data_IF_420681039396
#
_entry.id   IF_420681039396
#
_cell.length_a   1.000
_cell.length_b   1.000
_cell.length_c   1.000
_cell.angle_alpha   90.00
_cell.angle_beta   90.00
_cell.angle_gamma   90.00
#
_symmetry.space_group_name_H-M   'P 1'
#
loop_
_entity.id
_entity.type
_entity.pdbx_description
1 polymer ?
#
# COMPACT_ATOMS: atom_id res chain seq x y z
N UNK A 1 12.78 -1.37 12.67
CA UNK A 1 11.69 -1.53 13.44
C UNK A 1 11.87 -2.29 14.90
N UNK A 2 11.31 -2.19 15.70
CA UNK A 2 11.86 -2.83 17.13
C UNK A 2 11.61 -4.54 16.95
N UNK A 3 11.99 -5.38 17.54
CA UNK A 3 11.85 -6.85 17.51
C UNK A 3 10.36 -7.21 17.50
N UNK A 4 9.68 -6.45 18.62
CA UNK A 4 8.54 -6.78 18.85
C UNK A 4 7.47 -6.73 17.89
N UNK A 5 7.47 -5.54 16.54
CA UNK A 5 7.13 -5.35 16.02
C UNK A 5 6.68 -6.35 15.28
N UNK A 6 7.85 -6.61 14.76
CA UNK A 6 8.75 -7.62 13.91
C UNK A 6 7.71 -8.78 13.85
N UNK A 7 8.09 -9.40 15.05
CA UNK A 7 7.27 -10.76 15.83
C UNK A 7 5.75 -10.59 15.65
N UNK A 8 5.25 -9.57 15.89
CA UNK A 8 3.97 -9.00 15.45
C UNK A 8 3.15 -9.36 14.71
N UNK A 9 4.09 -9.03 13.13
CA UNK A 9 3.52 -8.79 11.97
C UNK A 9 3.67 -10.36 11.48
N UNK A 10 4.70 -11.09 11.97
CA UNK A 10 4.97 -12.78 11.36
C UNK A 10 3.76 -13.39 12.23
N UNK A 11 3.36 -13.45 13.09
CA UNK A 11 2.08 -14.21 13.52
C UNK A 11 0.93 -14.00 12.78
N UNK A 12 1.09 -12.52 11.92
CA UNK A 12 -0.02 -12.96 10.90
C UNK A 12 0.13 -13.64 9.86
N UNK A 13 1.32 -14.34 9.58
CA UNK A 13 1.21 -14.68 8.53
C UNK A 13 2.03 -16.42 8.55
N UNK A 14 1.97 -16.62 10.00
CA UNK A 14 2.52 -17.84 10.48
C UNK A 14 2.16 -19.35 10.45
N UNK A 15 0.51 -19.35 10.22
CA UNK A 15 -0.18 -20.22 9.26
C UNK A 15 -0.64 -20.27 8.27
N UNK A 16 0.16 -19.46 7.30
CA UNK A 16 -0.07 -19.61 5.48
C UNK A 16 0.64 -20.42 4.74
N UNK A 17 0.54 -21.16 4.21
CA UNK A 17 1.61 -21.84 3.05
C UNK A 17 2.10 -20.94 2.15
N UNK A 18 3.53 -20.62 2.98
CA UNK A 18 4.16 -19.36 2.30
C UNK A 18 5.67 -20.27 1.46
N UNK A 19 6.15 -20.36 0.39
CA UNK A 19 7.01 -21.03 0.00
C UNK A 19 8.47 -20.12 0.52
N UNK A 20 8.55 -19.27 0.70
CA UNK A 20 9.23 -18.16 1.07
C UNK A 20 9.05 -16.65 1.49
N UNK A 21 9.87 -15.91 2.42
CA UNK A 21 9.60 -14.90 3.01
C UNK A 21 11.11 -13.80 2.95
N UNK A 22 10.84 -13.09 1.22
CA UNK A 22 12.57 -12.57 1.08
C UNK A 22 12.18 -11.31 1.50
N UNK A 23 13.46 -10.46 2.22
CA UNK A 23 13.49 -8.94 2.50
C UNK A 23 13.03 -8.28 1.10
N UNK A 24 12.42 -7.24 1.06
CA UNK A 24 12.26 -6.24 -0.53
C UNK A 24 13.42 -6.13 -1.10
N UNK A 25 14.39 -5.40 -0.40
CA UNK A 25 15.53 -5.15 -1.30
C UNK A 25 16.52 -6.03 -1.94
N UNK A 26 16.32 -7.13 -1.22
CA UNK A 26 16.57 -8.49 -1.54
C UNK A 26 16.31 -8.75 -2.69
N UNK A 27 14.94 -8.89 -2.57
CA UNK A 27 13.84 -9.64 -3.30
C UNK A 27 13.93 -8.49 -4.70
N UNK A 28 13.86 -7.24 -5.08
CA UNK A 28 13.82 -6.31 -5.64
C UNK A 28 15.28 -6.41 -6.63
N UNK A 29 16.91 -6.37 -5.87
CA UNK A 29 17.84 -6.46 -6.60
C UNK A 29 17.76 -8.29 -7.44
N UNK A 30 17.25 -9.57 -6.45
CA UNK A 30 17.05 -10.52 -7.31
C UNK A 30 16.29 -10.89 -8.74
N UNK A 31 15.24 -9.93 -9.09
CA UNK A 31 14.57 -9.73 -10.28
C UNK A 31 15.39 -8.68 -10.76
N UNK A 32 15.70 -8.19 -10.40
CA UNK A 32 16.14 -6.87 -11.46
C UNK A 32 18.13 -7.68 -12.23
N UNK A 33 18.28 -8.73 -11.45
CA UNK A 33 19.14 -9.40 -12.06
C UNK A 33 18.66 -10.92 -12.89
N UNK A 34 17.39 -11.05 -13.41
CA UNK A 34 16.73 -11.69 -14.14
C UNK A 34 16.37 -13.46 -13.08
N UNK A 35 16.66 -13.22 -11.80
CA UNK A 35 16.38 -14.25 -11.12
C UNK A 35 14.95 -14.10 -11.23
N UNK A 36 13.51 -15.46 -11.23
CA UNK A 36 12.55 -15.16 -11.40
C UNK A 36 11.85 -15.46 -12.46
N UNK A 37 12.32 -15.09 -13.17
CA UNK A 37 11.95 -14.78 -14.46
C UNK A 37 10.32 -15.92 -14.93
N UNK A 38 11.09 -16.57 -14.64
CA UNK A 38 10.08 -18.27 -15.41
C UNK A 38 8.65 -18.42 -14.31
N UNK A 39 9.21 -17.77 -12.76
CA UNK A 39 8.76 -18.38 -11.42
C UNK A 39 8.02 -17.75 -11.18
N UNK A 40 7.30 -16.42 -11.37
CA UNK A 40 6.10 -15.56 -11.20
C UNK A 40 5.21 -15.61 -11.99
N UNK A 41 3.94 -15.80 -11.65
CA UNK A 41 2.69 -15.36 -12.74
C UNK A 41 2.41 -14.47 -12.42
N UNK A 42 2.18 -14.04 -11.41
CA UNK A 42 1.67 -12.51 -10.88
C UNK A 42 2.42 -12.40 -9.63
N UNK A 43 1.91 -10.60 -9.74
CA UNK A 43 2.48 -9.72 -8.39
C UNK A 43 1.13 -9.06 -8.10
N UNK A 44 1.11 -9.02 -6.79
CA UNK A 44 0.34 -8.56 -5.96
C UNK A 44 1.24 -7.05 -4.92
N UNK A 45 1.45 -6.04 -5.35
CA UNK A 45 2.09 -5.08 -4.78
C UNK A 45 1.27 -4.47 -3.99
N UNK A 46 1.16 -4.34 -2.82
CA UNK A 46 0.65 -4.16 -1.42
C UNK A 46 1.25 -3.51 -0.73
N UNK A 47 2.70 -3.90 -0.49
CA UNK A 47 3.67 -3.22 0.33
C UNK A 47 3.97 -1.70 0.21
N UNK A 48 4.48 -1.13 1.10
CA UNK A 48 4.59 0.12 1.32
C UNK A 48 4.51 0.77 2.94
N UNK A 49 5.31 1.88 2.86
CA UNK A 49 5.26 2.69 3.96
C UNK A 49 4.23 3.67 4.11
N UNK A 50 3.15 2.80 4.69
CA UNK A 50 1.94 3.61 4.85
C UNK A 50 1.62 4.59 5.83
N UNK A 51 2.62 5.03 6.39
CA UNK A 51 2.70 5.95 7.68
C UNK A 51 2.45 7.73 6.84
N UNK A 52 0.78 7.90 7.21
CA UNK A 52 0.73 9.06 6.48
C UNK A 52 1.53 10.61 6.93
N UNK A 53 2.17 9.92 8.61
CA UNK A 53 2.49 11.44 9.14
C UNK A 53 4.29 11.28 8.85
N UNK A 54 4.57 10.22 8.08
CA UNK A 54 6.18 10.47 7.99
C UNK A 54 6.97 11.44 7.37
N UNK A 55 7.80 12.21 7.90
CA UNK A 55 8.51 13.24 7.38
C UNK A 55 9.59 13.24 6.45
N UNK A 56 9.97 12.34 6.50
CA UNK A 56 10.52 12.26 5.43
C UNK A 56 10.49 11.80 4.09
N UNK A 57 10.11 12.78 3.70
CA UNK A 57 9.59 12.19 1.72
C UNK A 57 11.12 11.63 1.04
N UNK A 58 12.28 11.89 1.22
CA UNK A 58 12.96 11.27 0.42
C UNK A 58 12.74 9.60 0.83
N UNK A 59 12.56 9.13 1.35
CA UNK A 59 12.36 7.52 1.99
C UNK A 59 11.08 7.60 1.23
N UNK A 60 9.76 7.73 1.79
CA UNK A 60 8.65 7.91 1.12
C UNK A 60 8.78 7.51 -0.40
N UNK A 61 9.09 8.42 -1.26
CA UNK A 61 9.44 8.66 -2.59
C UNK A 61 10.22 6.86 -2.87
N UNK A 62 11.08 6.88 -2.49
CA UNK A 62 12.04 6.19 -2.58
C UNK A 62 11.20 4.54 -2.18
N UNK A 63 11.03 4.06 -0.85
CA UNK A 63 10.38 3.02 -0.81
C UNK A 63 8.78 2.96 -1.44
N UNK A 64 8.48 3.89 -1.40
CA UNK A 64 6.51 3.79 -2.21
C UNK A 64 6.76 4.57 -3.80
N UNK A 65 7.43 5.12 -4.39
CA UNK A 65 7.50 5.20 -6.03
C UNK A 65 8.68 4.60 -6.20
N UNK A 66 10.27 4.61 -6.00
CA UNK A 66 11.29 4.22 -7.21
C UNK A 66 10.98 2.67 -7.08
N UNK A 67 10.90 2.16 -5.88
CA UNK A 67 10.69 0.35 -5.95
C UNK A 67 9.38 0.15 -6.60
N UNK A 68 7.90 0.70 -6.45
CA UNK A 68 7.11 0.30 -7.42
C UNK A 68 6.86 0.28 -9.01
N UNK A 69 7.98 1.69 -9.17
CA UNK A 69 8.41 1.69 -10.72
C UNK A 69 8.99 0.87 -11.36
N UNK A 70 10.23 0.40 -10.37
CA UNK A 70 11.01 -0.87 -10.99
C UNK A 70 10.41 -2.37 -10.90
N UNK A 71 9.32 -2.21 -10.00
CA UNK A 71 8.84 -4.01 -9.67
C UNK A 71 7.55 -3.79 -11.31
N UNK A 72 7.09 -2.42 -11.30
CA UNK A 72 5.97 -2.45 -13.08
C UNK A 72 6.88 -2.78 -13.88
N UNK A 73 8.03 -2.09 -14.35
CA UNK A 73 8.64 -2.53 -15.51
C UNK A 73 9.40 -3.35 -15.44
N UNK A 74 9.84 -4.26 -14.74
CA UNK A 74 9.70 -5.94 -14.52
C UNK A 74 8.51 -7.10 -14.94
N UNK A 75 7.67 -6.29 -14.32
CA UNK A 75 6.31 -6.91 -14.56
C UNK A 75 6.16 -6.87 -16.10
N UNK A 76 5.94 -5.39 -16.47
CA UNK A 76 5.82 -5.25 -18.15
C UNK A 76 7.08 -5.75 -19.09
N UNK A 77 8.27 -5.58 -19.02
CA UNK A 77 8.96 -6.86 -19.31
C UNK A 77 9.28 -8.00 -20.11
N UNK A 78 8.46 -8.81 -18.38
CA UNK A 78 8.62 -10.18 -18.53
C UNK A 78 6.95 -10.78 -18.64
N UNK A 79 5.82 -9.58 -19.25
CA UNK A 79 4.75 -9.89 -19.63
C UNK A 79 4.06 -10.71 -18.08
N UNK A 80 4.19 -9.96 -16.77
CA UNK A 80 3.43 -10.96 -15.89
C UNK A 80 2.66 -9.40 -15.09
N UNK A 81 1.07 -10.44 -14.55
CA UNK A 81 0.52 -9.44 -14.32
C UNK A 81 0.29 -8.93 -13.19
N UNK A 82 0.03 -7.66 -13.20
CA UNK A 82 0.05 -6.92 -11.90
C UNK A 82 -1.25 -6.34 -10.96
N UNK A 83 -1.35 -6.62 -10.15
CA UNK A 83 -1.98 -5.64 -8.74
C UNK A 83 -1.27 -4.82 -7.92
N UNK A 84 -1.92 -3.80 -8.07
CA UNK A 84 -1.55 -2.78 -6.79
C UNK A 84 -2.13 -2.08 -6.24
N UNK A 85 -1.34 -1.47 -4.69
CA UNK A 85 -2.31 -1.17 -4.34
C UNK A 85 -2.13 0.65 -4.44
N UNK A 86 -2.93 1.21 -4.64
CA UNK A 86 -3.38 2.50 -4.81
C UNK A 86 -4.01 3.31 -3.42
N UNK A 87 -4.59 4.54 -3.36
CA UNK A 87 -5.28 4.78 -2.13
C UNK A 87 -6.33 5.83 -2.34
N UNK A 88 -7.22 6.10 -2.06
CA UNK A 88 -8.20 6.64 -1.72
C UNK A 88 -7.49 8.10 -1.13
N UNK A 89 -6.61 8.20 -0.77
CA UNK A 89 -5.64 9.55 -0.15
C UNK A 89 -5.54 10.84 -1.20
N UNK A 90 -5.56 9.94 -2.53
CA UNK A 90 -5.04 10.19 -3.75
C UNK A 90 -6.25 11.57 -4.18
N UNK A 91 -7.14 11.54 -3.65
CA UNK A 91 -8.49 12.60 -3.78
C UNK A 91 -8.12 13.85 -3.21
N UNK A 92 -7.26 13.72 -2.25
CA UNK A 92 -7.30 14.89 -1.13
C UNK A 92 -8.44 15.30 -0.38
N UNK A 93 -8.12 16.62 -0.54
CA UNK A 93 -9.74 17.34 0.12
C UNK A 93 -10.63 17.21 -0.52
N UNK A 94 -10.75 16.35 -1.76
CA UNK A 94 -11.61 16.65 -2.68
C UNK A 94 -12.89 15.96 -1.85
N UNK A 95 -14.06 16.34 -2.95
CA UNK A 95 -15.38 15.38 -2.30
C UNK A 95 -16.51 14.50 -3.26
N UNK A 96 -15.57 14.19 -4.48
CA UNK A 96 -16.06 13.51 -5.96
C UNK A 96 -14.59 12.61 -5.97
N UNK A 97 -14.99 11.09 -5.58
CA UNK A 97 -14.69 10.46 -5.72
C UNK A 97 -14.77 9.37 -7.31
N UNK A 98 -13.97 9.74 -7.90
CA UNK A 98 -13.92 9.21 -9.36
C UNK A 98 -12.93 8.95 -9.71
N UNK A 99 -12.26 7.98 -10.16
CA UNK A 99 -10.86 7.42 -11.00
C UNK A 99 -10.75 8.57 -12.28
N UNK A 100 -11.01 9.68 -11.93
CA UNK A 100 -10.34 10.73 -12.95
C UNK A 100 -9.38 11.46 -12.36
N UNK A 101 -8.43 12.14 -13.29
CA UNK A 101 -7.08 13.00 -13.47
C UNK A 101 -7.86 13.71 -12.80
N UNK A 102 -8.69 14.49 -12.61
CA UNK A 102 -9.28 16.43 -12.21
C UNK A 102 -9.85 15.69 -11.12
N UNK A 103 -10.07 15.13 -10.48
CA UNK A 103 -10.46 14.97 -8.88
C UNK A 103 -9.09 14.27 -7.64
N UNK A 104 -8.15 14.50 -8.28
CA UNK A 104 -6.80 13.77 -7.85
C UNK A 104 -6.03 15.32 -7.27
N UNK A 105 -6.09 14.75 -5.75
CA UNK A 105 -4.87 15.28 -5.39
C UNK A 105 -4.10 15.13 -4.36
N UNK A 106 -3.02 15.74 -3.71
CA UNK A 106 -2.37 15.26 -2.60
C UNK A 106 -2.35 15.93 -1.29
N UNK A 107 -2.75 15.65 -0.23
CA UNK A 107 -1.97 16.09 0.99
C UNK A 107 -0.87 15.98 2.14
N UNK A 108 -0.58 14.79 1.70
CA UNK A 108 0.80 14.72 2.35
C UNK A 108 2.01 13.64 1.36
N UNK A 109 2.77 13.38 2.11
CA UNK A 109 4.02 13.17 1.29
C UNK A 109 3.93 11.18 0.74
N UNK A 110 2.65 10.39 1.84
CA UNK A 110 2.63 9.28 1.66
C UNK A 110 1.36 9.66 0.05
N UNK A 111 -0.14 10.30 -0.16
CA UNK A 111 -0.60 10.33 -1.25
C UNK A 111 0.19 11.05 -2.11
N UNK A 112 1.20 11.89 -2.40
CA UNK A 112 1.79 12.01 -3.07
C UNK A 112 2.52 11.08 -3.53
N UNK A 113 2.92 9.99 -3.09
CA UNK A 113 3.64 8.81 -3.51
C UNK A 113 3.00 7.70 -4.58
N UNK A 114 1.49 7.65 -3.71
CA UNK A 114 0.77 6.86 -4.07
C UNK A 114 0.36 7.54 -5.91
N UNK A 115 -0.06 8.84 -5.89
CA UNK A 115 -0.92 9.46 -6.71
C UNK A 115 0.53 9.60 -8.08
N UNK A 116 1.59 9.54 -7.76
CA UNK A 116 2.91 10.08 -8.71
C UNK A 116 3.20 9.07 -9.02
N UNK A 117 2.76 7.57 -8.96
CA UNK A 117 2.60 6.32 -9.48
C UNK A 117 1.56 5.67 -10.20
N UNK A 118 0.49 6.48 -9.70
CA UNK A 118 -0.76 6.21 -10.37
C UNK A 118 -0.64 6.65 -11.93
N UNK A 119 0.19 8.13 -11.59
CA UNK A 119 0.31 8.88 -13.13
C UNK A 119 1.70 7.95 -13.77
N UNK A 120 2.72 7.56 -13.33
CA UNK A 120 3.41 6.68 -14.08
C UNK A 120 3.01 5.34 -14.53
N UNK A 121 2.23 4.93 -13.87
CA UNK A 121 1.06 3.60 -14.53
C UNK A 121 0.43 4.12 -16.02
N UNK A 122 -0.24 5.53 -15.83
CA UNK A 122 -1.11 5.86 -17.11
C UNK A 122 -0.21 6.46 -18.17
N UNK A 123 0.77 6.49 -17.58
CA UNK A 123 1.72 7.43 -19.15
C UNK A 123 2.16 6.09 -19.54
N UNK A 124 2.78 5.02 -19.36
CA UNK A 124 3.01 3.75 -19.62
C UNK A 124 1.89 2.45 -19.78
N UNK A 125 0.75 2.55 -19.53
CA UNK A 125 0.16 1.58 -19.41
C UNK A 125 -0.22 1.14 -21.07
N UNK A 126 -0.37 1.91 -21.85
CA UNK A 126 -0.42 1.75 -23.40
C UNK A 126 0.65 0.97 -24.07
N UNK A 127 1.56 1.06 -23.67
CA UNK A 127 3.37 0.19 -24.22
C UNK A 127 3.32 -1.19 -23.74
N UNK A 128 2.59 -1.60 -22.34
CA UNK A 128 2.43 -2.40 -21.42
C UNK A 128 1.43 -3.23 -21.97
N UNK A 129 1.95 -4.85 -22.38
CA UNK A 129 1.25 -6.26 -22.77
C UNK A 129 0.40 -6.64 -21.81
N UNK A 130 0.97 -7.16 -20.02
CA UNK A 130 0.61 -7.55 -18.86
C UNK A 130 -0.77 -6.73 -18.76
N UNK A 131 -1.63 -7.06 -18.06
CA UNK A 131 -2.57 -6.93 -17.25
C UNK A 131 -2.05 -5.51 -16.21
N UNK A 132 -2.29 -4.76 -15.93
CA UNK A 132 -1.96 -3.73 -14.88
C UNK A 132 -3.37 -3.30 -14.17
N UNK A 133 -3.36 -3.17 -12.59
CA UNK A 133 -4.67 -3.09 -11.87
C UNK A 133 -4.29 -2.57 -10.92
N UNK A 134 -4.20 -1.01 -11.02
CA UNK A 134 -4.66 -0.26 -9.16
C UNK A 134 -5.53 0.04 -8.42
N UNK A 135 -5.36 -0.55 -7.26
CA UNK A 135 -6.75 -0.42 -6.42
C UNK A 135 -6.34 0.46 -5.45
N UNK A 136 -7.79 1.53 -5.84
CA UNK A 136 -7.76 2.52 -4.67
C UNK A 136 -9.00 2.22 -3.42
N UNK A 137 -7.89 1.59 -2.10
CA UNK A 137 -8.38 1.44 -1.23
C UNK A 137 -8.85 2.36 -0.20
N UNK A 138 -10.02 2.60 0.12
CA UNK A 138 -10.47 3.78 1.18
C UNK A 138 -10.10 3.07 2.96
N UNK A 139 -10.72 2.98 3.80
CA UNK A 139 -10.51 2.48 4.90
C UNK A 139 -10.81 1.51 5.31
N UNK A 140 -9.66 0.49 5.22
CA UNK A 140 -9.56 -1.17 5.14
C UNK A 140 -9.60 -1.46 6.78
N UNK A 141 -10.49 -2.41 7.07
CA UNK A 141 -10.57 -3.08 8.45
C UNK A 141 -11.03 -4.24 8.34
N UNK A 142 -10.09 -5.13 9.78
CA UNK A 142 -10.20 -6.61 9.30
C UNK A 142 -9.70 -7.47 10.74
N UNK A 143 -9.50 -8.43 10.57
CA UNK A 143 -8.76 -9.09 11.59
C UNK A 143 -7.06 -8.84 11.32
N UNK A 144 -6.36 -9.07 12.77
CA UNK A 144 -4.95 -8.91 12.40
C UNK A 144 -4.18 -7.22 12.18
N UNK A 145 -4.79 -6.58 12.82
CA UNK A 145 -4.93 -5.07 12.93
C UNK A 145 -3.78 -4.70 14.09
N UNK A 146 -3.70 -5.51 14.86
CA UNK A 146 -2.95 -4.95 16.13
C UNK A 146 -1.60 -4.88 16.28
N UNK A 147 -1.14 -4.77 15.17
CA UNK A 147 0.28 -4.41 15.06
C UNK A 147 0.18 -3.53 14.62
N UNK A 148 -0.43 -2.85 14.20
CA UNK A 148 -0.65 -1.10 13.31
C UNK A 148 -0.61 -0.16 14.03
N UNK A 149 -1.09 -0.64 15.79
CA UNK A 149 -1.10 0.51 16.94
C UNK A 149 -1.65 1.80 16.88
N UNK A 150 -1.53 2.50 16.45
CA UNK A 150 -2.09 4.42 16.09
C UNK A 150 -2.46 4.20 14.83
N UNK A 151 -1.69 3.37 14.17
CA UNK A 151 -2.26 3.29 12.29
C UNK A 151 -2.89 2.22 12.24
N UNK A 152 -4.29 1.46 13.13
CA UNK A 152 -5.21 0.98 13.23
C UNK A 152 -6.36 1.62 12.82
N UNK A 153 -7.15 0.80 11.82
CA UNK A 153 -8.82 1.20 11.53
C UNK A 153 -9.17 2.01 12.60
N UNK A 154 -10.02 2.56 12.51
CA UNK A 154 -11.16 3.26 13.70
C UNK A 154 -12.27 2.74 14.19
N UNK A 155 -12.71 1.41 13.23
CA UNK A 155 -13.37 0.51 13.53
C UNK A 155 -12.81 -0.82 15.14
N UNK A 156 -11.38 -1.01 14.45
CA UNK A 156 -10.69 -1.59 15.57
C UNK A 156 -10.67 -0.93 17.03
N UNK A 157 -10.42 0.40 16.76
CA UNK A 157 -9.99 1.40 17.58
C UNK A 157 -11.41 1.67 18.73
N UNK A 158 -12.26 1.93 17.74
CA UNK A 158 -14.01 1.71 18.79
C UNK A 158 -14.06 0.34 19.18
N UNK A 159 -13.70 -0.73 18.66
CA UNK A 159 -14.27 -1.75 19.05
C UNK A 159 -13.08 -1.70 20.60
N UNK A 160 -12.46 -1.83 20.65
CA UNK A 160 -11.32 -1.39 21.88
C UNK A 160 -11.74 -0.87 22.82
N UNK A 161 -12.00 0.61 22.27
CA UNK A 161 -12.43 1.25 23.41
C UNK A 161 -14.18 0.75 24.14
N UNK A 162 -15.53 0.42 23.00
CA UNK A 162 -16.50 -0.03 23.61
C UNK A 162 -15.80 -1.05 24.23
N UNK A 163 -15.33 -2.27 24.11
CA UNK A 163 -14.89 -3.33 25.16
C UNK A 163 -14.64 -2.74 26.51
N UNK A 164 -13.21 -1.78 26.37
CA UNK A 164 -13.26 -1.48 27.88
C UNK A 164 -13.64 -0.50 28.45
N UNK A 165 -14.74 0.57 28.11
CA UNK A 165 -15.21 1.39 28.85
C UNK A 165 -16.85 1.54 28.36
N UNK A 166 -17.47 0.37 28.04
CA UNK A 166 -19.06 0.51 27.17
C UNK A 166 -19.56 1.81 26.65
N UNK A 167 -18.36 2.54 26.15
CA UNK A 167 -18.96 3.90 25.38
C UNK A 167 -17.81 3.91 24.71
N UNK A 168 -18.46 4.71 23.66
CA UNK A 168 -17.48 4.91 22.20
C UNK A 168 -17.65 7.13 22.16
N UNK A 169 -16.04 7.29 22.14
CA UNK A 169 -15.80 8.81 22.01
C UNK A 169 -15.99 9.06 19.98
N UNK A 170 -17.45 9.37 19.68
CA UNK A 170 -17.17 9.29 18.28
C UNK A 170 -15.90 10.89 17.52
N UNK A 171 -15.30 11.21 16.57
CA UNK A 171 -14.69 12.63 15.69
C UNK A 171 -16.39 13.15 15.73
N UNK A 172 -16.28 14.30 16.20
CA UNK A 172 -17.16 15.54 15.56
C UNK A 172 -17.32 15.27 14.47
N UNK A 173 -18.39 15.37 13.54
CA UNK A 173 -18.50 15.07 12.25
C UNK A 173 -18.60 16.75 11.76
N UNK A 174 -17.99 16.69 10.44
CA UNK A 174 -17.94 18.31 9.88
C UNK A 174 -19.50 19.07 9.63
N UNK A 175 -20.68 18.61 9.73
CA UNK A 175 -22.46 18.52 10.28
C UNK A 175 -22.74 18.77 11.26
N UNK A 176 -21.92 18.71 12.26
CA UNK A 176 -22.47 19.36 13.90
C UNK A 176 -22.89 17.89 14.38
#
# INVERSE_FOLDING_TARGET
EELDTYTKKFENIKNLEILDCIDHNIFLKDILNGKYVNDIDQIFHLGACSKTTEPDRDYIMDVNLNYSKKLLEYSANNNINMIYASSASVYGGGTIFKEDSNNESSLNHYSESKLLFDNYVRENITKIKSQIVGMRYFNVYGPYEQHKEVMSSVVYHFYNQFKQHGMLKLFRGSHG
#
